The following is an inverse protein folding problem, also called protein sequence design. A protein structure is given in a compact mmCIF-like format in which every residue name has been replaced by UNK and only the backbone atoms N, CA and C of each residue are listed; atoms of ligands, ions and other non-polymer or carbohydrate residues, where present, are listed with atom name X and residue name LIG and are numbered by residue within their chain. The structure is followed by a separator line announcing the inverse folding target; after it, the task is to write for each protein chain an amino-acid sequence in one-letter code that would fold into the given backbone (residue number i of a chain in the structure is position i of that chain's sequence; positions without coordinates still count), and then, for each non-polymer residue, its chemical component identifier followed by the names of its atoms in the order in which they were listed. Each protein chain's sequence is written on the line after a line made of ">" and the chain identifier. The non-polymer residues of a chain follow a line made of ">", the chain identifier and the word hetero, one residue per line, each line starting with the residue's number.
data_IF_912484403524
#
_entry.id   IF_912484403524
#
_cell.length_a   1.000
_cell.length_b   1.000
_cell.length_c   1.000
_cell.angle_alpha   90.00
_cell.angle_beta   90.00
_cell.angle_gamma   90.00
#
_symmetry.space_group_name_H-M   'P 1'
#
loop_
_entity.id
_entity.type
_entity.pdbx_description
1 polymer ?
#
# COMPACT_ATOMS: atom_id res chain seq x y z
N UNK A 1 -2.71 25.52 -17.09
CA UNK A 1 -2.63 24.80 -15.39
C UNK A 1 -4.34 23.60 -15.71
N UNK A 2 -5.54 24.48 -16.22
CA UNK A 2 -6.22 23.24 -16.37
C UNK A 2 -6.28 21.96 -16.97
N UNK A 3 -5.15 22.02 -18.20
CA UNK A 3 -4.69 20.15 -19.14
C UNK A 3 -4.36 19.69 -18.12
N UNK A 4 -3.21 19.92 -17.72
CA UNK A 4 -2.12 19.54 -16.38
C UNK A 4 -3.13 18.94 -15.34
N UNK A 5 -3.66 19.84 -15.04
CA UNK A 5 -4.67 19.34 -13.15
C UNK A 5 -5.43 17.84 -13.92
N UNK A 6 -6.55 17.87 -15.48
CA UNK A 6 -7.18 17.16 -15.79
C UNK A 6 -5.77 15.71 -16.07
N UNK A 7 -5.11 15.97 -16.78
CA UNK A 7 -3.96 14.77 -16.64
C UNK A 7 -3.20 14.05 -15.33
N UNK A 8 -3.29 14.45 -14.27
CA UNK A 8 -2.70 14.27 -12.96
C UNK A 8 -3.83 13.69 -12.90
N UNK A 9 -5.16 14.05 -12.54
CA UNK A 9 -6.82 13.05 -12.25
C UNK A 9 -6.42 11.83 -13.22
N UNK A 10 -5.96 12.19 -14.17
CA UNK A 10 -6.45 10.48 -15.26
C UNK A 10 -5.63 9.60 -14.76
N UNK A 11 -4.28 10.20 -14.30
CA UNK A 11 -2.88 9.26 -13.92
C UNK A 11 -3.19 8.33 -12.90
N UNK A 12 -4.02 9.42 -11.83
CA UNK A 12 -3.96 9.03 -10.25
C UNK A 12 -5.46 7.93 -10.66
N UNK A 13 -6.56 8.34 -11.21
CA UNK A 13 -7.26 7.66 -11.47
C UNK A 13 -6.91 5.99 -11.75
N UNK A 14 -6.45 6.15 -13.50
CA UNK A 14 -5.74 4.78 -14.12
C UNK A 14 -4.85 4.20 -13.00
N UNK A 15 -4.45 5.05 -11.98
CA UNK A 15 -3.15 3.88 -11.54
C UNK A 15 -4.36 3.32 -10.15
N UNK A 16 -5.04 3.84 -9.95
CA UNK A 16 -6.24 3.52 -8.40
C UNK A 16 -6.92 2.39 -9.26
N UNK A 17 -7.89 2.25 -10.23
CA UNK A 17 -8.44 1.45 -10.91
C UNK A 17 -7.32 0.59 -11.12
N UNK A 18 -6.13 0.12 -11.59
CA UNK A 18 -5.03 -0.37 -12.00
C UNK A 18 -5.15 -1.19 -10.75
N UNK A 19 -4.57 -0.74 -9.77
CA UNK A 19 -4.57 -1.10 -7.99
C UNK A 19 -5.46 -2.12 -7.83
N UNK A 20 -6.35 -1.55 -7.67
CA UNK A 20 -7.89 -2.53 -7.82
C UNK A 20 -7.47 -3.80 -8.38
N UNK A 21 -7.48 -3.63 -9.73
CA UNK A 21 -7.68 -4.70 -10.85
C UNK A 21 -6.15 -6.19 -10.26
N UNK A 22 -5.17 -5.08 -10.16
CA UNK A 22 -4.10 -5.44 -9.68
C UNK A 22 -4.30 -7.17 -8.54
N UNK A 23 -4.70 -6.35 -7.37
CA UNK A 23 -5.64 -6.80 -6.06
C UNK A 23 -6.13 -7.93 -6.54
N UNK A 24 -6.91 -7.76 -7.23
CA UNK A 24 -8.14 -8.63 -7.30
C UNK A 24 -7.63 -10.10 -8.57
N UNK A 25 -6.69 -9.70 -8.94
CA UNK A 25 -6.04 -10.90 -9.26
C UNK A 25 -5.25 -11.44 -8.70
N UNK A 26 -4.43 -10.87 -7.78
CA UNK A 26 -3.27 -11.55 -6.87
C UNK A 26 -4.47 -12.07 -5.19
N UNK A 27 -5.89 -11.88 -5.41
CA UNK A 27 -6.67 -11.77 -4.19
C UNK A 27 -6.45 -13.48 -3.26
N UNK A 28 -6.57 -14.17 -4.35
CA UNK A 28 -6.06 -15.83 -3.74
C UNK A 28 -4.65 -15.96 -3.29
N UNK A 29 -3.60 -15.25 -3.73
CA UNK A 29 -2.55 -15.13 -3.11
C UNK A 29 -2.48 -14.20 -2.06
N UNK A 30 -3.19 -13.23 -1.94
CA UNK A 30 -2.88 -12.33 -0.66
C UNK A 30 -3.18 -12.81 0.26
N UNK A 31 -4.58 -13.59 0.45
CA UNK A 31 -5.20 -14.49 1.35
C UNK A 31 -4.61 -15.87 1.83
N UNK A 32 -3.51 -16.51 1.05
CA UNK A 32 -2.85 -17.40 1.39
C UNK A 32 -1.48 -16.38 1.99
N UNK A 33 -1.17 -15.75 1.61
CA UNK A 33 0.11 -14.83 2.40
C UNK A 33 0.05 -14.85 4.10
N UNK A 34 -1.95 -14.58 3.68
CA UNK A 34 -1.77 -13.94 5.42
C UNK A 34 -2.07 -15.39 5.94
N UNK A 35 -2.72 -16.17 5.43
CA UNK A 35 -3.06 -17.77 5.97
C UNK A 35 -1.95 -18.10 6.69
N UNK A 36 -0.54 -18.35 5.67
CA UNK A 36 0.54 -18.81 6.29
C UNK A 36 1.69 -18.01 6.88
N UNK A 37 1.09 -16.52 7.37
CA UNK A 37 1.44 -15.94 8.78
C UNK A 37 0.87 -16.27 9.55
N UNK A 38 -0.41 -16.79 9.69
CA UNK A 38 -1.42 -16.69 10.83
C UNK A 38 -1.18 -17.81 11.77
N UNK A 39 -0.75 -18.64 10.96
CA UNK A 39 -0.29 -20.09 11.22
C UNK A 39 0.55 -20.53 12.15
N UNK A 40 1.78 -19.90 12.25
CA UNK A 40 2.93 -19.13 12.94
C UNK A 40 2.97 -18.22 13.82
N UNK A 41 2.39 -17.05 13.30
CA UNK A 41 2.54 -15.71 13.87
C UNK A 41 1.47 -14.85 14.16
N UNK A 42 0.84 -14.29 15.01
CA UNK A 42 -0.56 -13.39 15.56
C UNK A 42 0.50 -12.20 14.67
N UNK A 43 -0.56 -11.26 14.10
CA UNK A 43 -0.23 -10.02 13.29
C UNK A 43 -0.56 -9.03 14.42
N UNK A 44 0.45 -8.20 14.69
CA UNK A 44 0.96 -7.30 15.85
C UNK A 44 -0.69 -6.06 15.50
N UNK A 45 -0.66 -5.14 16.74
CA UNK A 45 -1.39 -3.76 15.75
C UNK A 45 -0.28 -2.99 15.25
N UNK A 46 -0.98 -1.86 14.33
CA UNK A 46 -2.31 -2.11 13.50
C UNK A 46 -2.37 -3.45 12.28
N UNK A 47 -1.27 -4.32 12.37
CA UNK A 47 -1.75 -5.05 11.27
C UNK A 47 -2.36 -6.24 11.39
N UNK A 48 -3.41 -6.37 12.81
CA UNK A 48 -4.30 -6.76 13.27
C UNK A 48 -5.37 -7.10 12.59
N UNK A 49 -5.90 -5.48 12.04
CA UNK A 49 -7.06 -4.87 11.68
C UNK A 49 -6.80 -4.88 10.10
N UNK A 50 -5.71 -4.73 9.49
CA UNK A 50 -5.60 -4.46 8.38
C UNK A 50 -5.69 -5.36 7.49
N UNK A 51 -5.20 -7.24 8.53
CA UNK A 51 -5.15 -8.41 7.45
C UNK A 51 -6.77 -8.55 7.45
N UNK A 52 -8.05 -8.14 8.21
CA UNK A 52 -9.45 -8.27 8.39
C UNK A 52 -9.85 -7.80 6.96
N UNK A 53 -9.65 -6.12 6.80
CA UNK A 53 -10.43 -5.19 5.59
C UNK A 53 -10.36 -5.52 3.80
N UNK A 54 -9.67 -6.07 3.49
CA UNK A 54 -9.37 -6.68 2.52
C UNK A 54 -8.54 -6.30 1.54
N UNK A 55 -9.12 -5.39 0.58
CA UNK A 55 -8.08 -4.26 -0.43
C UNK A 55 -7.57 -3.25 0.33
N UNK A 56 -8.46 -2.67 1.26
CA UNK A 56 -8.35 -1.15 1.99
C UNK A 56 -7.18 -1.30 3.07
N UNK A 57 -7.02 -3.13 3.53
CA UNK A 57 -5.54 -3.20 4.63
C UNK A 57 -4.61 -3.79 3.30
N UNK A 58 -4.90 -4.25 2.58
CA UNK A 58 -4.14 -4.62 1.64
C UNK A 58 -2.46 -3.50 1.30
N UNK A 59 -2.30 -2.29 1.41
CA UNK A 59 -1.50 -1.40 1.03
C UNK A 59 -0.98 -1.65 2.41
N UNK A 60 -1.04 -1.56 3.84
CA UNK A 60 -0.27 -1.67 4.97
C UNK A 60 0.16 -2.93 4.93
N UNK A 61 -0.41 -4.17 5.04
CA UNK A 61 -0.13 -5.48 4.57
C UNK A 61 1.12 -5.92 3.38
N UNK A 62 1.16 -5.31 1.94
CA UNK A 62 2.16 -5.20 0.95
C UNK A 62 3.07 -4.41 1.82
N UNK A 63 3.36 -3.42 2.27
CA UNK A 63 4.02 -2.98 3.66
C UNK A 63 4.67 -3.39 4.44
N UNK A 64 4.02 -4.28 5.07
CA UNK A 64 4.51 -5.70 6.39
C UNK A 64 5.27 -6.16 5.35
N UNK A 65 4.62 -7.33 4.38
CA UNK A 65 5.85 -8.30 3.81
C UNK A 65 6.68 -8.23 2.97
N UNK A 66 6.82 -7.09 2.81
CA UNK A 66 7.97 -6.24 2.09
C UNK A 66 9.29 -6.09 2.85
N UNK A 67 8.89 -5.38 4.05
CA UNK A 67 9.37 -5.23 5.24
C UNK A 67 10.40 -6.10 5.28
N UNK A 68 9.38 -6.90 6.04
CA UNK A 68 9.60 -8.56 6.43
C UNK A 68 10.62 -9.43 5.20
N UNK A 69 10.09 -9.41 4.12
CA UNK A 69 11.04 -10.04 3.04
C UNK A 69 12.54 -9.27 2.94
N UNK A 70 12.43 -8.07 3.34
CA UNK A 70 14.08 -7.33 3.20
C UNK A 70 14.41 -7.18 4.38
N UNK A 71 14.08 -7.72 5.14
CA UNK A 71 14.52 -8.10 7.31
C UNK A 71 14.65 -6.58 7.45
N UNK A 72 13.87 -5.76 6.78
CA UNK A 72 13.89 -4.29 7.41
C UNK A 72 12.82 -4.00 8.79
N UNK A 73 12.91 -3.37 9.41
CA UNK A 73 12.51 -2.72 10.62
C UNK A 73 10.65 -2.67 10.02
N UNK A 74 9.81 -3.11 10.55
CA UNK A 74 8.29 -2.77 10.52
C UNK A 74 7.94 -1.94 11.70
N UNK A 75 7.11 -0.98 11.49
CA UNK A 75 6.30 -0.23 12.80
C UNK A 75 5.86 -1.26 13.53
N UNK A 76 5.78 -0.98 14.85
CA UNK A 76 4.99 -2.29 16.22
C UNK A 76 5.69 -3.51 15.92
N UNK A 77 6.91 -3.29 15.81
CA UNK A 77 7.62 -5.11 15.76
C UNK A 77 8.68 -5.01 15.84
N UNK A 78 9.11 -5.60 16.99
CA UNK A 78 10.48 -5.20 17.83
C UNK A 78 11.31 -5.93 16.54
N UNK A 79 12.87 -5.67 16.33
CA UNK A 79 13.62 -6.25 15.36
C UNK A 79 14.33 -7.73 15.65
N UNK A 80 14.48 -7.89 17.03
CA UNK A 80 14.53 -9.62 17.68
C UNK A 80 13.40 -10.41 17.46
N UNK A 81 12.39 -9.74 17.26
CA UNK A 81 10.88 -10.51 16.88
C UNK A 81 11.65 -11.89 16.51
N UNK A 82 10.81 -12.86 16.10
CA UNK A 82 10.91 -14.85 15.92
C UNK A 82 10.00 -14.40 14.09
N UNK A 83 9.58 -13.46 13.77
CA UNK A 83 8.87 -13.75 12.71
C UNK A 83 9.82 -12.97 11.49
N UNK A 84 10.73 -12.26 11.58
CA UNK A 84 11.59 -12.36 10.34
C UNK A 84 12.67 -13.17 9.85
N UNK A 85 12.61 -14.60 10.18
CA UNK A 85 12.41 -15.97 9.52
C UNK A 85 11.19 -15.99 8.99
N UNK A 86 10.07 -15.33 9.05
CA UNK A 86 9.13 -15.77 8.07
C UNK A 86 9.16 -16.16 6.50
N UNK A 87 9.61 -15.54 5.64
CA UNK A 87 9.88 -15.54 4.46
C UNK A 87 10.93 -16.26 4.19
N UNK A 88 10.51 -17.32 3.11
CA UNK A 88 11.26 -18.72 2.44
C UNK A 88 11.03 -18.40 1.18
N UNK A 89 11.54 -19.32 0.29
CA UNK A 89 11.38 -19.34 -1.14
C UNK A 89 9.80 -19.33 -1.89
N UNK A 90 8.61 -19.88 -1.13
CA UNK A 90 7.16 -20.36 -1.03
C UNK A 90 6.48 -18.90 -1.30
N UNK A 91 6.79 -18.43 0.07
CA UNK A 91 6.08 -16.69 0.38
C UNK A 91 6.90 -15.87 -0.01
N UNK A 92 8.44 -15.91 -0.67
CA UNK A 92 8.93 -15.29 -1.19
C UNK A 92 8.15 -15.15 -2.94
N UNK A 93 7.72 -16.37 -3.58
CA UNK A 93 7.30 -16.28 -4.88
C UNK A 93 5.72 -15.76 -5.04
N UNK A 94 5.08 -15.94 -3.17
CA UNK A 94 3.70 -15.44 -3.70
C UNK A 94 3.61 -13.56 -2.74
N UNK A 95 4.59 -13.72 -2.84
CA UNK A 95 4.76 -11.60 -2.73
C UNK A 95 5.50 -11.04 -4.14
N UNK A 96 5.47 -11.49 -4.65
CA UNK A 96 6.01 -11.34 -5.81
C UNK A 96 5.45 -10.03 -7.28
N UNK A 97 4.09 -10.16 -6.57
CA UNK A 97 3.08 -8.88 -7.02
C UNK A 97 3.19 -7.63 -6.08
N UNK A 98 3.46 -7.78 -4.98
CA UNK A 98 3.12 -6.41 -3.86
C UNK A 98 4.32 -5.51 -4.17
N UNK A 99 5.28 -5.74 -4.77
CA UNK A 99 6.12 -4.34 -5.73
C UNK A 99 5.08 -3.55 -6.45
N UNK A 100 5.06 -4.07 -7.31
CA UNK A 100 3.86 -3.61 -8.60
C UNK A 100 2.83 -2.90 -7.70
N UNK A 101 1.89 -3.59 -7.25
CA UNK A 101 0.76 -3.10 -6.39
C UNK A 101 1.18 -1.87 -5.28
N UNK A 102 2.17 -1.99 -4.60
CA UNK A 102 2.26 -0.90 -3.95
C UNK A 102 3.13 0.78 -4.20
N UNK A 103 3.59 0.21 -6.26
CA UNK A 103 4.10 0.79 -7.22
C UNK A 103 2.79 1.83 -7.26
N UNK A 104 2.01 1.29 -7.48
CA UNK A 104 0.39 1.63 -8.21
C UNK A 104 0.39 2.78 -6.87
N UNK A 105 -0.07 2.29 -5.60
CA UNK A 105 -0.41 3.01 -4.86
C UNK A 105 0.21 4.29 -4.68
N UNK A 106 1.34 4.39 -4.48
CA UNK A 106 2.44 5.48 -4.08
C UNK A 106 2.36 6.53 -5.20
N UNK A 107 2.01 6.38 -6.82
CA UNK A 107 1.64 7.16 -7.78
C UNK A 107 0.31 7.36 -7.59
N UNK A 108 -0.75 7.13 -6.82
CA UNK A 108 -1.94 7.20 -6.40
C UNK A 108 -1.85 8.26 -4.86
N UNK A 109 -1.20 8.09 -4.15
CA UNK A 109 -1.28 8.77 -2.99
C UNK A 109 -0.42 10.00 -3.46
N UNK A 110 0.72 10.27 -4.37
CA UNK A 110 1.73 11.28 -4.93
C UNK A 110 0.65 12.29 -5.55
N UNK A 111 0.14 11.46 -6.37
CA UNK A 111 -1.11 12.35 -7.72
C UNK A 111 -1.90 13.67 -6.58
N UNK A 112 -2.89 12.63 -5.70
CA UNK A 112 -3.92 13.58 -5.05
C UNK A 112 -3.62 13.95 -3.77
N UNK A 113 -2.04 13.66 -3.02
CA UNK A 113 -1.78 15.20 -2.13
C UNK A 113 -1.28 15.60 -2.94
N UNK A 114 -0.40 15.92 -4.30
CA UNK A 114 0.03 17.23 -4.65
C UNK A 114 -1.77 17.80 -5.63
N UNK A 115 -3.06 17.31 -5.76
CA UNK A 115 -3.50 17.69 -6.28
C UNK A 115 -4.58 18.47 -4.80
N UNK A 116 -4.88 18.21 -3.55
CA UNK A 116 -4.63 18.50 -2.00
C UNK A 116 -4.17 19.39 -2.15
N UNK A 117 -2.99 19.74 -1.93
CA UNK A 117 -2.14 20.96 -1.96
C UNK A 117 -2.14 22.26 -2.98
N UNK A 118 -1.93 21.73 -4.15
CA UNK A 118 -2.55 22.63 -5.13
C UNK A 118 -4.22 23.29 -4.93
N UNK A 119 -4.95 22.30 -4.25
CA UNK A 119 -6.50 23.10 -4.06
C UNK A 119 -6.36 23.88 -2.93
N UNK A 120 -5.63 23.72 -1.78
CA UNK A 120 -5.28 24.48 -0.55
C UNK A 120 -4.40 25.82 -1.04
N UNK A 121 -3.07 25.58 -1.88
CA UNK A 121 -2.89 26.90 -2.36
C UNK A 121 -3.84 27.87 -2.94
N UNK A 122 -4.68 26.98 -4.37
CA UNK A 122 -5.70 28.07 -4.68
C UNK A 122 -6.65 28.98 -3.74
N UNK A 123 -6.71 28.15 -3.19
CA UNK A 123 -7.79 28.16 -2.26
C UNK A 123 -7.14 29.85 -0.84
N UNK A 124 -6.00 29.25 -0.66
CA UNK A 124 -5.44 30.34 0.33
C UNK A 124 -4.96 31.74 -0.99
N UNK A 125 -4.51 31.24 -1.89
CA UNK A 125 -4.41 32.97 -2.92
C UNK A 125 -5.64 33.61 -3.01
N UNK A 126 -6.60 32.88 -3.40
CA UNK A 126 -7.97 33.88 -3.36
C UNK A 126 -8.56 34.89 -2.70
N UNK A 127 -8.25 33.71 -1.07
CA UNK A 127 -9.02 34.32 0.10
C UNK A 127 -7.67 35.48 0.69
N UNK A 128 -6.38 35.32 0.44
CA UNK A 128 -5.38 36.58 0.80
C UNK A 128 -5.20 37.83 -0.31
N UNK A 129 -5.57 37.29 -1.86
CA UNK A 129 -5.45 38.47 -2.78
C UNK A 129 -6.43 38.22 -3.64
N UNK A 130 -7.69 38.89 -3.07
CA UNK A 130 -8.57 38.62 -3.93
C UNK A 130 -8.81 39.85 -5.31
#
# INVERSE_FOLDING_TARGET
>A
MKIFVIAIIIVASLAFIASIIWYAINRPKYYELLNRFQRKYTFPAPYSFSCMVGFFGAPLMAYFFLRLKNRKNILFVEKASDVYPFPDNDTIKLMSWLPVFKGLLIICTVCYSFLMLLAVFLEAKDRLFP
#
